data_IF_783067510497
#
_entry.id   IF_783067510497
#
_cell.length_a   1.000
_cell.length_b   1.000
_cell.length_c   1.000
_cell.angle_alpha   90.00
_cell.angle_beta   90.00
_cell.angle_gamma   90.00
#
_symmetry.space_group_name_H-M   'P 1'
#
loop_
_entity.id
_entity.type
_entity.pdbx_description
1 polymer ?
#
# COMPACT_ATOMS: atom_id res chain seq x y z
N UNK A 1 -0.84 -8.56 10.46
CA UNK A 1 0.56 -8.42 9.94
C UNK A 1 0.98 -9.89 9.95
N UNK A 2 1.35 -10.88 9.08
CA UNK A 2 1.18 -12.12 9.02
C UNK A 2 3.27 -12.30 8.51
N UNK A 3 3.75 -12.78 9.55
CA UNK A 3 5.48 -13.52 8.91
C UNK A 3 5.30 -15.18 8.61
N UNK A 4 6.07 -15.79 7.47
CA UNK A 4 5.63 -16.75 7.32
C UNK A 4 7.39 -16.68 6.80
N UNK A 5 8.13 -17.96 7.50
CA UNK A 5 9.37 -18.73 7.43
C UNK A 5 9.59 -19.99 6.62
N UNK A 6 10.43 -19.61 5.35
CA UNK A 6 10.43 -21.11 5.32
C UNK A 6 10.78 -21.38 3.56
N UNK A 7 11.87 -21.97 3.15
CA UNK A 7 12.43 -21.95 1.90
C UNK A 7 11.39 -23.01 1.24
N UNK A 8 10.65 -22.09 0.90
CA UNK A 8 9.07 -23.11 0.30
C UNK A 8 7.47 -22.34 0.17
N UNK A 9 7.58 -22.16 -1.68
CA UNK A 9 6.83 -21.71 -2.16
C UNK A 9 6.96 -20.31 -2.28
N UNK A 10 7.32 -19.48 -3.29
CA UNK A 10 6.94 -17.93 -3.59
C UNK A 10 5.36 -17.87 -3.93
N UNK A 11 4.37 -17.83 -2.75
CA UNK A 11 2.93 -17.26 -3.15
C UNK A 11 2.36 -16.38 -4.31
N UNK A 12 2.01 -16.93 -4.81
CA UNK A 12 1.23 -16.26 -5.88
C UNK A 12 0.13 -15.67 -5.43
N UNK A 13 -0.17 -14.29 -6.16
CA UNK A 13 -1.11 -13.86 -5.81
C UNK A 13 -2.69 -14.30 -6.02
N UNK A 14 -2.41 -15.79 -6.39
CA UNK A 14 -3.97 -16.59 -6.56
C UNK A 14 -3.89 -17.57 -5.22
N UNK A 15 -2.37 -17.59 -4.43
CA UNK A 15 -2.59 -19.01 -3.85
C UNK A 15 -2.63 -17.92 -2.59
N UNK A 16 -2.92 -16.62 -2.91
CA UNK A 16 -3.11 -15.22 -1.29
C UNK A 16 -4.55 -14.96 -1.49
N UNK A 17 -5.11 -15.03 -2.71
CA UNK A 17 -6.87 -14.30 -3.34
C UNK A 17 -7.87 -14.02 -2.13
N UNK A 18 -7.56 -15.61 -1.24
CA UNK A 18 -8.78 -15.77 -0.17
C UNK A 18 -8.45 -15.28 0.97
N UNK A 19 -7.10 -14.94 1.86
CA UNK A 19 -6.79 -14.10 2.70
C UNK A 19 -6.94 -12.63 2.27
N UNK A 20 -7.33 -12.12 1.36
CA UNK A 20 -7.69 -10.87 1.38
C UNK A 20 -8.90 -10.28 -0.01
N UNK A 21 -9.66 -11.01 0.91
CA UNK A 21 -11.22 -10.73 0.20
C UNK A 21 -10.66 -11.15 -1.15
N UNK A 22 -10.41 -11.49 -2.10
CA UNK A 22 -10.10 -11.43 -3.57
C UNK A 22 -9.39 -9.99 -4.20
N UNK A 23 -9.22 -9.07 -3.19
CA UNK A 23 -9.17 -7.69 -3.49
C UNK A 23 -7.84 -8.15 -4.70
N UNK A 24 -7.91 -6.74 -5.52
CA UNK A 24 -5.78 -6.79 -6.28
C UNK A 24 -4.96 -6.93 -4.93
N UNK A 25 -4.09 -7.82 -5.24
CA UNK A 25 -2.68 -7.29 -4.71
C UNK A 25 -1.91 -6.29 -5.17
N UNK A 26 -1.06 -6.24 -4.15
CA UNK A 26 0.13 -5.41 -4.47
C UNK A 26 1.43 -5.88 -3.62
N UNK A 27 2.44 -6.14 -4.63
CA UNK A 27 3.57 -7.17 -4.48
C UNK A 27 5.11 -6.71 -4.37
N UNK A 28 5.57 -6.69 -3.51
CA UNK A 28 7.27 -6.40 -3.74
C UNK A 28 8.13 -7.20 -3.12
N UNK A 29 9.30 -7.24 -3.46
CA UNK A 29 10.60 -8.07 -3.33
C UNK A 29 11.03 -6.62 -2.48
N UNK A 30 11.72 -7.52 -1.36
CA UNK A 30 12.23 -6.26 -0.61
C UNK A 30 13.47 -6.65 0.37
N UNK A 31 14.71 -6.52 0.51
CA UNK A 31 15.93 -6.71 1.70
C UNK A 31 16.66 -7.87 0.44
N UNK A 32 17.04 -7.04 -0.76
CA UNK A 32 17.71 -7.39 -1.72
C UNK A 32 17.35 -8.38 -2.32
N UNK A 33 16.38 -9.13 -2.23
CA UNK A 33 15.33 -10.74 -3.00
C UNK A 33 15.13 -11.60 -2.13
N UNK A 34 15.59 -11.08 -0.61
CA UNK A 34 15.36 -12.21 0.70
C UNK A 34 14.10 -12.19 1.39
N UNK A 35 13.18 -11.26 0.51
CA UNK A 35 11.52 -11.45 1.37
C UNK A 35 10.43 -10.41 0.56
N UNK A 36 9.52 -11.38 -0.05
CA UNK A 36 8.32 -10.83 -0.36
C UNK A 36 7.05 -10.27 0.68
N UNK A 37 6.70 -9.33 0.05
CA UNK A 37 5.64 -8.21 0.85
C UNK A 37 4.52 -8.54 0.24
N UNK A 38 3.42 -8.83 0.35
CA UNK A 38 2.15 -8.34 -0.08
C UNK A 38 1.07 -7.63 0.64
N UNK A 39 0.28 -7.12 -0.04
CA UNK A 39 -0.86 -6.10 0.99
C UNK A 39 -1.89 -5.64 -0.08
N UNK A 40 -3.34 -5.50 0.30
CA UNK A 40 -4.01 -4.91 -0.84
C UNK A 40 -4.63 -3.11 -0.44
N UNK A 41 -3.90 -2.96 0.87
CA UNK A 41 -4.06 -1.90 1.19
C UNK A 41 -5.67 -1.50 1.91
N UNK A 42 -6.16 -2.13 1.66
CA UNK A 42 -7.30 -2.35 2.10
C UNK A 42 -7.84 -2.77 3.39
N UNK A 43 -9.31 -1.91 4.13
CA UNK A 43 -9.33 -2.29 5.19
C UNK A 43 -10.49 -3.64 5.22
N UNK A 44 -10.39 -4.57 5.78
CA UNK A 44 -11.11 -5.62 5.99
C UNK A 44 -12.22 -5.81 7.06
N UNK A 45 -13.36 -6.92 6.62
CA UNK A 45 -14.56 -6.79 7.61
C UNK A 45 -13.82 -6.93 9.10
N UNK A 46 -13.14 -7.08 9.42
CA UNK A 46 -12.30 -7.22 10.80
C UNK A 46 -12.08 -6.02 11.27
N UNK A 47 -11.73 -4.90 10.66
CA UNK A 47 -10.97 -3.67 10.84
C UNK A 47 -9.91 -3.31 10.52
N UNK A 48 -8.88 -4.53 9.76
CA UNK A 48 -7.65 -4.41 10.23
C UNK A 48 -7.04 -4.89 8.52
N UNK A 49 -5.92 -3.88 8.39
CA UNK A 49 -5.23 -4.06 6.83
C UNK A 49 -4.27 -4.98 7.19
N UNK A 50 -4.58 -5.85 5.89
CA UNK A 50 -3.45 -6.85 5.83
C UNK A 50 -2.14 -6.54 5.01
N UNK A 51 -1.36 -7.43 5.51
CA UNK A 51 0.58 -7.57 5.37
C UNK A 51 0.66 -9.21 5.44
N UNK A 52 1.28 -9.74 4.71
CA UNK A 52 2.01 -11.18 4.24
C UNK A 52 3.26 -10.75 4.37
N UNK A 53 4.14 -11.22 4.91
CA UNK A 53 5.72 -11.46 4.75
C UNK A 53 6.35 -13.03 4.51
N UNK A 54 6.32 -13.18 3.17
CA UNK A 54 7.07 -14.32 3.10
C UNK A 54 8.91 -14.12 2.67
N UNK A 55 9.33 -14.68 3.49
CA UNK A 55 10.79 -14.07 4.15
C UNK A 55 11.56 -15.54 4.34
N UNK A 56 12.38 -15.38 3.26
CA UNK A 56 13.67 -16.35 3.33
C UNK A 56 14.61 -16.61 4.20
N UNK A 57 16.24 -16.68 4.18
CA UNK A 57 17.44 -16.06 5.01
C UNK A 57 17.21 -14.90 5.36
N UNK A 58 16.83 -14.56 6.14
CA UNK A 58 16.85 -12.85 6.50
C UNK A 58 17.35 -13.11 8.41
N UNK A 59 18.07 -11.93 8.98
CA UNK A 59 18.25 -12.14 10.29
C UNK A 59 16.98 -11.20 10.76
N UNK A 60 16.82 -11.99 12.35
CA UNK A 60 15.68 -11.33 13.11
C UNK A 60 15.85 -9.88 13.30
N UNK A 61 16.88 -9.00 13.72
CA UNK A 61 17.15 -7.15 13.66
C UNK A 61 16.76 -6.76 12.17
N UNK A 62 17.09 -7.07 11.25
CA UNK A 62 16.56 -6.92 9.36
C UNK A 62 15.33 -6.97 9.48
N UNK A 63 14.69 -8.19 9.68
CA UNK A 63 13.13 -8.24 9.46
C UNK A 63 12.54 -8.15 10.45
N UNK A 64 12.98 -7.38 11.53
CA UNK A 64 12.30 -6.16 12.42
C UNK A 64 12.43 -4.53 12.08
N UNK A 65 13.38 -4.51 11.01
CA UNK A 65 13.39 -2.85 10.72
C UNK A 65 12.42 -3.30 9.58
N UNK A 66 12.30 -4.13 8.61
CA UNK A 66 11.40 -4.32 6.93
C UNK A 66 9.94 -4.08 8.19
N UNK A 67 9.47 -5.06 9.01
CA UNK A 67 8.29 -4.64 9.57
C UNK A 67 8.12 -3.33 10.06
N UNK A 68 8.81 -2.83 10.89
CA UNK A 68 8.66 -1.39 11.36
C UNK A 68 8.53 -0.34 10.37
N UNK A 69 9.37 -0.23 8.90
CA UNK A 69 8.85 0.50 8.17
C UNK A 69 7.62 0.50 7.15
N UNK A 70 7.26 -0.81 6.95
CA UNK A 70 5.81 -1.41 6.68
C UNK A 70 4.92 -0.80 7.89
N UNK A 71 5.29 -0.37 9.35
CA UNK A 71 4.09 -0.31 10.07
C UNK A 71 3.92 1.30 9.89
N UNK A 72 5.13 2.14 9.67
CA UNK A 72 5.33 3.36 9.53
C UNK A 72 4.97 3.82 8.11
N UNK A 73 5.24 3.41 7.14
CA UNK A 73 4.45 3.51 5.96
C UNK A 73 2.93 3.41 5.88
N UNK A 74 2.14 2.66 6.29
CA UNK A 74 0.99 2.48 6.59
C UNK A 74 0.39 3.44 7.81
N UNK A 75 0.94 3.54 8.73
CA UNK A 75 1.05 4.95 9.15
C UNK A 75 0.40 6.26 8.89
N UNK A 76 1.80 6.66 7.89
CA UNK A 76 1.73 7.69 7.18
C UNK A 76 0.78 7.54 6.02
N UNK A 77 0.45 6.54 5.22
CA UNK A 77 -0.75 6.29 4.47
C UNK A 77 -2.09 6.64 5.32
N UNK A 78 -2.35 5.89 6.34
CA UNK A 78 -3.90 6.09 7.14
C UNK A 78 -3.65 7.50 6.97
N UNK A 79 -2.62 8.58 7.37
CA UNK A 79 -2.55 10.05 7.81
C UNK A 79 -2.89 10.90 6.99
N UNK A 80 -1.97 10.47 5.71
CA UNK A 80 -2.74 11.15 4.19
C UNK A 80 -3.82 10.52 3.74
N UNK A 81 -4.50 9.56 4.06
CA UNK A 81 -5.93 9.80 3.76
C UNK A 81 -7.08 10.56 4.52
N UNK A 82 -6.67 11.18 5.46
CA UNK A 82 -7.49 11.64 6.52
C UNK A 82 -7.63 12.87 5.92
N UNK A 83 -6.83 13.68 4.69
CA UNK A 83 -7.05 14.97 4.05
C UNK A 83 -7.47 14.26 2.30
N UNK A 84 -7.72 13.05 2.12
CA UNK A 84 -8.25 12.46 0.69
C UNK A 84 -9.98 12.80 0.45
N UNK A 85 -10.38 13.12 1.62
CA UNK A 85 -11.50 13.23 1.28
C UNK A 85 -11.90 14.94 1.12
N UNK A 86 -11.40 15.59 2.04
CA UNK A 86 -11.28 16.92 1.72
C UNK A 86 -10.49 17.22 0.28
N UNK A 87 -9.81 16.36 0.08
CA UNK A 87 -8.98 17.04 -1.56
C UNK A 87 -9.72 16.92 -2.53
N UNK A 88 -10.70 15.33 -2.79
CA UNK A 88 -11.49 15.21 -3.36
C UNK A 88 -12.88 16.20 -3.55
N UNK A 89 -13.46 16.79 -2.59
CA UNK A 89 -14.29 17.53 -2.59
C UNK A 89 -13.86 18.71 -2.91
N UNK A 90 -12.39 19.37 -3.17
CA UNK A 90 -11.97 20.66 -3.71
C UNK A 90 -11.73 20.23 -5.03
N UNK A 91 -11.29 18.93 -5.83
CA UNK A 91 -11.06 19.32 -7.06
C UNK A 91 -11.80 20.08 -7.93
N UNK A 92 -13.35 19.68 -7.81
CA UNK A 92 -14.08 20.51 -9.12
C UNK A 92 -14.09 22.16 -9.15
N UNK A 93 -13.86 22.72 -7.88
CA UNK A 93 -13.11 24.18 -7.73
C UNK A 93 -11.89 23.94 -8.01
N UNK A 94 -11.36 23.36 -8.22
CA UNK A 94 -9.63 23.72 -8.28
C UNK A 94 -10.05 23.66 -10.31
N UNK A 95 -10.47 22.34 -10.55
CA UNK A 95 -10.41 22.55 -11.93
C UNK A 95 -11.18 23.62 -12.60
N UNK A 96 -12.29 23.80 -11.96
CA UNK A 96 -13.14 25.15 -12.48
C UNK A 96 -11.74 26.69 -12.82
N UNK A 97 -11.46 26.71 -11.79
CA UNK A 97 -10.58 28.14 -11.82
C UNK A 97 -9.28 27.93 -12.64
N UNK A 98 -8.60 26.59 -12.60
CA UNK A 98 -7.59 26.41 -13.94
C UNK A 98 -7.92 26.35 -15.11
N UNK A 99 -9.31 26.08 -15.45
CA UNK A 99 -10.20 26.31 -17.13
C UNK A 99 -10.49 27.49 -17.46
N UNK A 100 -10.85 28.77 -16.38
CA UNK A 100 -11.13 29.91 -16.21
C UNK A 100 -9.93 30.65 -16.79
N UNK A 101 -8.60 30.26 -15.80
CA UNK A 101 -7.36 31.17 -16.08
C UNK A 101 -6.60 30.27 -17.24
N UNK A 102 -6.51 28.64 -18.09
CA UNK A 102 -6.56 28.63 -19.23
C UNK A 102 -6.93 29.46 -20.53
N UNK A 103 -8.43 29.90 -20.20
CA UNK A 103 -8.91 30.64 -21.19
C UNK A 103 -8.74 32.38 -21.36
N UNK A 104 -8.34 32.46 -20.09
CA UNK A 104 -7.65 33.98 -20.06
C UNK A 104 -6.44 34.08 -20.46
N UNK A 105 -4.86 32.94 -20.36
CA UNK A 105 -4.17 32.89 -20.96
C UNK A 105 -3.84 32.72 -22.71
N UNK A 106 -4.96 31.93 -23.20
CA UNK A 106 -5.87 32.16 -24.64
C UNK A 106 -5.95 32.64 -25.73
N UNK A 107 -6.06 34.18 -24.19
CA UNK A 107 -6.26 35.43 -25.39
C UNK A 107 -5.71 36.36 -25.18
N UNK A 108 -4.50 35.81 -24.73
CA UNK A 108 -2.90 37.05 -25.07
C UNK A 108 -1.82 35.96 -25.93
#
# INVERSE_FOLDING_TARGET
MAVETGQGSHRTPSDLAGLFDNNPLNGSIVSGGSAWLWTDFQLHSDGFTRFLFNVGEITPPTLGRLIQRMLEIETYRMMAMLAFPLAKESRPRLTAVETKLGGIIARL
#
